data_IF_199876536516
#
_entry.id   IF_199876536516
#
_cell.length_a   1.000
_cell.length_b   1.000
_cell.length_c   1.000
_cell.angle_alpha   90.00
_cell.angle_beta   90.00
_cell.angle_gamma   90.00
#
_symmetry.space_group_name_H-M   'P 1'
#
loop_
_entity.id
_entity.type
_entity.pdbx_description
1 polymer ?
#
# COMPACT_ATOMS: atom_id res chain seq x y z
N UNK A 1 -21.28 -13.14 23.10
CA UNK A 1 -20.45 -12.20 23.38
C UNK A 1 -19.42 -11.52 22.31
N UNK A 2 -19.43 -11.20 21.35
CA UNK A 2 -18.30 -10.65 20.21
C UNK A 2 -17.73 -9.56 20.71
N UNK A 3 -18.16 -8.41 21.14
CA UNK A 3 -18.17 -6.77 21.14
C UNK A 3 -17.06 -6.26 21.52
N UNK A 4 -16.55 -6.69 22.62
CA UNK A 4 -15.53 -5.88 23.15
C UNK A 4 -14.13 -6.88 23.44
N UNK A 5 -13.43 -7.90 22.56
CA UNK A 5 -12.46 -8.52 22.81
C UNK A 5 -10.87 -7.51 22.95
N UNK A 6 -11.28 -6.50 22.67
CA UNK A 6 -10.36 -5.24 22.89
C UNK A 6 -9.93 -4.66 24.12
N UNK A 7 -11.19 -4.83 25.09
CA UNK A 7 -10.87 -4.52 26.26
C UNK A 7 -10.70 -5.48 27.40
N UNK A 8 -10.86 -6.87 26.99
CA UNK A 8 -9.83 -8.13 27.86
C UNK A 8 -8.26 -7.47 26.97
N UNK A 9 -7.92 -6.92 26.42
CA UNK A 9 -6.47 -6.34 25.79
C UNK A 9 -5.59 -5.15 26.46
N UNK A 10 -5.01 -5.65 26.41
CA UNK A 10 -4.25 -4.27 27.11
C UNK A 10 -4.32 -2.81 26.62
N UNK A 11 -4.78 -2.06 27.70
CA UNK A 11 -4.81 -0.38 27.24
C UNK A 11 -3.99 0.49 26.47
N UNK A 12 -2.28 -0.17 26.18
CA UNK A 12 -1.76 0.18 25.43
C UNK A 12 -1.80 0.54 23.56
N UNK A 13 -2.56 -1.19 23.66
CA UNK A 13 -2.82 -1.03 22.09
C UNK A 13 -3.82 -0.43 21.97
N UNK A 14 -4.67 -0.44 22.81
CA UNK A 14 -6.44 0.32 22.10
C UNK A 14 -5.74 1.89 21.82
N UNK A 15 -5.12 2.40 22.55
CA UNK A 15 -4.32 3.68 22.15
C UNK A 15 -3.20 3.63 20.91
N UNK A 16 -2.75 2.63 20.98
CA UNK A 16 -1.32 2.80 19.54
C UNK A 16 -2.42 2.16 18.43
N UNK A 17 -3.68 1.75 18.43
CA UNK A 17 -4.41 1.17 17.49
C UNK A 17 -5.07 2.64 16.86
N UNK A 18 -5.81 3.56 18.03
CA UNK A 18 -6.31 4.95 17.67
C UNK A 18 -5.64 5.69 17.01
N UNK A 19 -4.00 5.61 17.16
CA UNK A 19 -3.10 6.33 16.74
C UNK A 19 -3.10 6.56 15.92
N UNK A 20 -2.82 5.20 14.98
CA UNK A 20 -2.90 4.29 13.54
C UNK A 20 -3.86 4.55 13.07
N UNK A 21 -4.99 4.53 13.16
CA UNK A 21 -6.18 5.09 12.81
C UNK A 21 -6.73 6.16 12.45
N UNK A 22 -6.35 7.07 12.89
CA UNK A 22 -6.36 8.98 12.88
C UNK A 22 -5.65 9.06 11.54
N UNK A 23 -4.30 8.62 12.01
CA UNK A 23 -3.35 8.94 10.59
C UNK A 23 -3.74 8.28 9.55
N UNK A 24 -3.99 6.97 9.77
CA UNK A 24 -4.73 6.07 8.86
C UNK A 24 -6.03 7.09 7.88
N UNK A 25 -6.96 7.17 8.52
CA UNK A 25 -8.14 8.10 7.98
C UNK A 25 -7.62 9.63 7.53
N UNK A 26 -6.74 10.22 8.14
CA UNK A 26 -6.39 11.41 7.28
C UNK A 26 -5.30 11.10 5.91
N UNK A 27 -4.76 10.06 6.00
CA UNK A 27 -3.62 9.62 4.85
C UNK A 27 -4.77 9.22 3.76
N UNK A 28 -6.08 8.66 3.93
CA UNK A 28 -7.10 8.38 3.11
C UNK A 28 -7.80 9.47 2.18
N UNK A 29 -7.13 10.60 2.59
CA UNK A 29 -8.00 11.65 2.08
C UNK A 29 -7.22 13.03 1.64
N UNK A 30 -5.92 12.38 1.66
CA UNK A 30 -4.60 13.19 0.92
C UNK A 30 -4.37 12.58 -0.61
N UNK A 31 -4.27 13.96 -1.28
CA UNK A 31 -4.48 13.79 -2.90
C UNK A 31 -3.00 14.13 -2.90
N UNK A 32 -2.04 13.79 -4.17
CA UNK A 32 -1.40 14.52 -4.88
C UNK A 32 -1.19 15.86 -4.73
N UNK A 33 -1.81 17.02 -4.79
CA UNK A 33 -2.19 18.01 -4.87
C UNK A 33 -2.05 18.75 -3.58
N UNK A 34 -2.11 17.49 -2.15
CA UNK A 34 -2.17 18.16 -0.85
C UNK A 34 -0.65 18.55 -0.73
N UNK A 35 0.31 17.01 -1.60
CA UNK A 35 1.70 16.87 -1.00
C UNK A 35 2.49 18.19 -2.43
N UNK A 36 1.99 18.99 -3.31
CA UNK A 36 2.42 19.34 -4.00
C UNK A 36 3.46 18.20 -5.46
N UNK A 37 3.01 17.29 -5.47
CA UNK A 37 3.99 16.26 -6.22
C UNK A 37 3.98 16.51 -7.61
N UNK A 38 2.50 17.38 -8.29
CA UNK A 38 2.53 17.82 -9.86
C UNK A 38 3.80 18.78 -10.10
N UNK A 39 4.13 19.38 -9.11
CA UNK A 39 5.11 20.97 -9.28
C UNK A 39 6.45 19.98 -9.35
N UNK A 40 7.11 18.92 -8.40
CA UNK A 40 8.13 18.07 -8.21
C UNK A 40 8.48 17.11 -9.19
N UNK A 41 7.28 16.00 -9.30
CA UNK A 41 7.34 15.54 -10.62
C UNK A 41 7.83 15.65 -12.07
N UNK A 42 7.38 16.97 -12.60
CA UNK A 42 8.04 18.08 -13.13
C UNK A 42 9.02 17.96 -13.66
N UNK A 43 9.73 18.32 -12.45
CA UNK A 43 11.28 18.41 -11.94
C UNK A 43 11.96 17.07 -12.50
N UNK A 44 11.52 16.03 -12.09
CA UNK A 44 12.01 14.46 -11.76
C UNK A 44 12.17 14.23 -12.72
N UNK A 45 13.68 13.06 -13.07
CA UNK A 45 13.74 12.27 -14.27
C UNK A 45 13.40 10.94 -13.88
N UNK A 46 11.72 10.76 -13.70
CA UNK A 46 11.39 9.40 -13.58
C UNK A 46 12.28 8.21 -14.28
N UNK A 47 12.20 8.25 -15.30
CA UNK A 47 13.29 7.30 -15.85
C UNK A 47 14.45 6.85 -15.51
N UNK A 48 15.47 7.87 -15.38
CA UNK A 48 16.28 7.77 -14.79
C UNK A 48 16.09 6.95 -13.38
N UNK A 49 15.33 7.17 -12.36
CA UNK A 49 15.66 6.56 -11.48
C UNK A 49 15.00 5.05 -11.40
N UNK A 50 13.50 4.69 -12.65
CA UNK A 50 13.39 3.76 -12.49
C UNK A 50 14.57 2.85 -12.91
N UNK A 51 14.93 3.36 -14.33
CA UNK A 51 16.40 2.51 -14.91
C UNK A 51 17.41 2.51 -14.07
N UNK A 52 17.69 2.86 -13.38
CA UNK A 52 18.33 2.47 -11.90
C UNK A 52 18.20 0.89 -11.65
N UNK A 53 16.93 0.51 -11.47
CA UNK A 53 16.75 -1.17 -11.51
C UNK A 53 16.57 -1.45 -12.15
N UNK A 54 16.85 -1.12 -13.64
CA UNK A 54 17.00 -2.23 -14.81
C UNK A 54 18.52 -2.78 -15.00
N UNK A 55 19.12 -1.79 -14.62
CA UNK A 55 20.65 -2.72 -14.87
C UNK A 55 21.19 -3.70 -14.07
N UNK A 56 19.85 -4.82 -13.48
CA UNK A 56 20.10 -4.88 -12.32
C UNK A 56 19.58 -6.81 -12.24
N UNK A 57 20.15 -7.11 -13.33
CA UNK A 57 19.56 -8.84 -13.79
C UNK A 57 19.47 -10.08 -12.45
N UNK A 58 20.34 -9.79 -11.67
CA UNK A 58 20.78 -10.70 -10.10
C UNK A 58 20.37 -9.77 -8.97
N UNK A 59 20.04 -8.46 -8.57
CA UNK A 59 19.95 -7.85 -7.41
C UNK A 59 19.47 -7.83 -6.69
N UNK A 60 20.40 -8.70 -5.53
CA UNK A 60 19.97 -8.17 -4.12
C UNK A 60 18.71 -7.31 -3.72
N UNK A 61 17.55 -8.04 -3.37
CA UNK A 61 16.92 -7.24 -3.10
C UNK A 61 16.49 -5.70 -2.40
N UNK A 62 17.83 -5.64 -1.49
CA UNK A 62 17.81 -4.52 -0.76
C UNK A 62 18.42 -3.25 -1.60
N UNK A 63 18.64 -2.97 -2.80
CA UNK A 63 18.72 -1.96 -3.50
C UNK A 63 17.71 -1.45 -3.38
N UNK A 64 16.59 -1.95 -3.64
CA UNK A 64 14.87 -1.07 -4.16
C UNK A 64 14.34 -0.05 -2.65
N UNK A 65 14.59 -1.06 -1.81
CA UNK A 65 14.23 -0.46 -0.28
C UNK A 65 15.25 0.95 -0.88
N UNK A 66 16.52 0.73 -0.58
CA UNK A 66 17.52 2.16 -0.62
C UNK A 66 17.23 3.32 -2.44
N UNK A 67 16.87 2.71 -3.12
CA UNK A 67 15.95 3.63 -4.27
C UNK A 67 14.73 4.09 -4.25
N UNK A 68 13.50 3.46 -3.37
CA UNK A 68 12.75 3.88 -2.82
C UNK A 68 13.03 4.86 -1.92
N UNK A 69 13.58 4.73 -0.81
CA UNK A 69 13.96 5.56 0.12
C UNK A 69 14.69 7.07 -0.26
N UNK A 70 15.56 6.94 -1.45
CA UNK A 70 16.06 8.35 -2.05
C UNK A 70 14.57 8.76 -2.90
N UNK A 71 13.91 8.16 -3.83
CA UNK A 71 12.90 8.51 -4.42
C UNK A 71 11.93 9.17 -3.51
N UNK A 72 11.89 8.53 -2.65
CA UNK A 72 10.92 9.16 -1.75
C UNK A 72 11.13 10.46 -0.46
N UNK A 73 12.50 10.48 -0.47
CA UNK A 73 13.51 11.78 0.17
C UNK A 73 13.50 12.82 -1.00
N UNK A 74 13.95 12.67 -1.92
CA UNK A 74 13.57 13.60 -3.23
C UNK A 74 12.27 14.17 -3.64
N UNK A 75 11.16 12.96 -3.33
CA UNK A 75 9.72 13.77 -3.59
C UNK A 75 9.47 14.87 -2.42
N UNK A 76 9.92 14.46 -0.96
CA UNK A 76 9.34 15.36 -0.30
C UNK A 76 10.53 15.59 0.78
N UNK A 77 11.39 15.69 0.71
CA UNK A 77 13.09 16.01 1.23
C UNK A 77 13.51 17.43 0.64
N UNK A 78 13.04 17.46 -0.29
CA UNK A 78 13.31 19.02 -1.06
C UNK A 78 11.65 20.20 -0.34
N UNK A 79 12.65 20.37 1.16
CA UNK A 79 11.54 21.62 1.49
C UNK A 79 12.33 21.77 2.47
N UNK A 80 13.23 22.96 2.69
CA UNK A 80 13.34 24.21 2.98
C UNK A 80 14.22 25.01 2.71
N UNK A 81 15.21 25.59 2.13
CA UNK A 81 15.94 26.82 1.32
C UNK A 81 14.57 28.10 1.31
N UNK A 82 14.41 28.44 2.94
CA UNK A 82 13.82 29.71 2.01
C UNK A 82 15.07 30.45 1.95
N UNK A 83 14.80 31.58 1.03
CA UNK A 83 15.41 32.21 0.52
C UNK A 83 15.34 32.94 1.39
N UNK A 84 16.17 33.91 2.01
CA UNK A 84 15.94 34.93 3.13
C UNK A 84 15.55 36.09 2.55
N UNK A 85 15.40 36.75 1.40
CA UNK A 85 14.99 37.69 0.54
C UNK A 85 13.84 38.24 0.12
N UNK A 86 12.57 37.51 0.16
CA UNK A 86 11.23 38.04 -0.26
C UNK A 86 10.46 37.45 1.16
N UNK A 87 10.58 38.03 2.39
CA UNK A 87 10.30 38.84 3.12
C UNK A 87 9.91 40.26 3.11
N UNK A 88 8.65 40.60 1.77
CA UNK A 88 8.00 41.93 1.82
C UNK A 88 6.96 42.24 0.29
N UNK A 89 5.93 41.17 0.48
CA UNK A 89 4.89 41.79 0.21
C UNK A 89 3.74 41.03 0.76
N UNK A 90 2.38 41.93 1.05
CA UNK A 90 1.39 40.84 1.25
C UNK A 90 0.60 41.00 0.13
N UNK A 91 0.64 39.81 -0.47
CA UNK A 91 -0.18 39.74 -1.38
C UNK A 91 -1.27 38.38 -0.88
N UNK A 92 -2.57 38.63 -1.22
CA UNK A 92 -3.55 37.88 -0.89
C UNK A 92 -4.22 35.81 -0.54
N UNK A 93 -3.26 36.07 0.51
CA UNK A 93 -2.83 34.57 0.54
C UNK A 93 -4.58 34.35 0.56
N UNK A 94 -4.92 33.41 -0.32
CA UNK A 94 -6.24 32.35 -0.35
C UNK A 94 -6.34 31.82 0.79
N UNK A 95 -7.73 31.84 1.41
CA UNK A 95 -7.85 30.91 2.63
C UNK A 95 -7.28 29.34 2.61
N UNK A 96 -6.89 28.95 1.53
CA UNK A 96 -7.46 27.50 1.05
C UNK A 96 -5.50 26.67 0.62
N UNK A 97 -4.41 27.82 0.72
CA UNK A 97 -2.90 26.99 0.82
C UNK A 97 -2.89 26.60 2.82
N UNK A 98 -2.10 25.54 2.68
CA UNK A 98 -1.68 24.98 3.64
C UNK A 98 -0.79 26.25 4.59
N UNK A 99 -0.28 26.43 5.33
CA UNK A 99 0.73 26.73 5.81
C UNK A 99 2.01 26.02 5.73
N UNK A 100 3.26 26.39 6.03
CA UNK A 100 4.35 25.72 5.87
C UNK A 100 4.89 24.74 6.74
N UNK A 101 4.34 24.93 7.98
CA UNK A 101 4.33 24.02 8.87
C UNK A 101 2.98 22.86 8.62
N UNK A 102 1.93 23.22 8.40
CA UNK A 102 1.16 22.24 8.00
C UNK A 102 1.65 21.52 6.84
N UNK A 103 2.17 21.93 5.58
CA UNK A 103 2.71 21.10 4.58
C UNK A 103 3.76 19.93 5.14
N UNK A 104 4.73 20.67 6.10
CA UNK A 104 5.78 20.02 6.24
C UNK A 104 5.21 18.76 6.98
N UNK A 105 3.81 19.02 8.19
CA UNK A 105 3.05 17.77 8.95
C UNK A 105 2.62 16.37 7.54
N UNK A 106 1.76 17.17 6.91
CA UNK A 106 0.77 16.37 5.78
C UNK A 106 2.14 15.16 4.87
N UNK A 107 3.59 16.29 4.88
CA UNK A 107 4.55 15.56 3.94
C UNK A 107 5.31 14.06 5.05
N UNK A 108 5.56 14.97 5.67
CA UNK A 108 5.93 13.79 7.11
C UNK A 108 4.83 12.53 7.33
N UNK A 109 3.63 12.59 7.44
CA UNK A 109 2.96 11.51 7.48
C UNK A 109 2.90 10.44 5.99
N UNK A 110 2.97 11.35 4.61
CA UNK A 110 2.74 10.90 3.72
C UNK A 110 4.13 10.12 3.33
N UNK A 111 5.33 10.29 3.79
CA UNK A 111 6.69 10.11 3.56
C UNK A 111 6.75 9.07 4.71
N UNK A 112 6.24 8.83 6.17
CA UNK A 112 6.27 7.68 7.02
C UNK A 112 5.56 6.64 6.31
N UNK A 113 4.28 7.19 5.78
CA UNK A 113 3.43 6.08 4.81
C UNK A 113 4.14 5.31 3.91
N UNK A 114 4.45 5.60 3.21
CA UNK A 114 5.04 5.16 1.91
C UNK A 114 6.48 4.64 2.15
N UNK A 115 7.15 5.21 3.42
CA UNK A 115 8.37 4.17 3.69
C UNK A 115 7.83 3.09 4.33
N UNK A 116 7.21 3.13 5.50
CA UNK A 116 6.48 1.79 5.85
C UNK A 116 6.17 0.94 4.99
N UNK A 117 5.81 0.95 3.93
CA UNK A 117 4.96 0.69 3.31
C UNK A 117 6.01 -0.30 1.96
N UNK A 118 7.10 0.54 1.61
CA UNK A 118 8.15 0.00 0.92
C UNK A 118 9.04 -0.66 1.87
N UNK A 119 8.81 -1.01 3.42
CA UNK A 119 9.48 -1.47 4.18
C UNK A 119 9.36 -2.95 4.00
N UNK A 120 10.88 -3.90 3.78
CA UNK A 120 10.93 -4.90 3.91
C UNK A 120 10.42 -5.63 5.25
N UNK A 121 11.34 -4.85 6.10
CA UNK A 121 10.94 -5.62 7.44
C UNK A 121 9.57 -5.51 8.16
N UNK A 122 8.65 -4.69 7.53
CA UNK A 122 7.62 -4.60 8.13
C UNK A 122 6.75 -5.19 7.15
N UNK A 123 6.75 -5.22 5.61
CA UNK A 123 6.28 -6.52 5.14
C UNK A 123 6.37 -8.08 5.21
N UNK A 124 7.91 -8.30 5.86
CA UNK A 124 8.32 -9.25 6.57
C UNK A 124 7.44 -9.80 7.67
N UNK A 125 6.97 -9.20 8.56
CA UNK A 125 6.29 -8.75 9.57
C UNK A 125 5.12 -9.70 9.56
N UNK A 126 4.38 -8.41 8.41
CA UNK A 126 2.94 -8.73 7.98
C UNK A 126 2.66 -10.14 7.33
N UNK A 127 3.36 -10.41 6.77
CA UNK A 127 2.96 -11.85 6.24
C UNK A 127 3.71 -13.00 6.75
N UNK A 128 4.28 -12.83 7.76
CA UNK A 128 4.85 -13.89 9.27
C UNK A 128 3.25 -13.56 10.01
N UNK A 129 2.87 -12.71 10.30
CA UNK A 129 1.61 -13.05 11.11
C UNK A 129 0.41 -13.54 10.65
N UNK A 130 0.23 -13.65 8.97
CA UNK A 130 -0.58 -14.43 8.64
C UNK A 130 0.06 -15.77 8.20
N UNK A 131 1.30 -16.21 8.15
CA UNK A 131 1.72 -17.19 8.21
C UNK A 131 1.18 -18.50 9.26
N UNK A 132 0.97 -19.49 8.17
CA UNK A 132 0.45 -20.72 8.97
C UNK A 132 1.04 -21.78 9.16
N UNK A 133 1.79 -21.88 10.78
CA UNK A 133 1.83 -23.07 11.46
C UNK A 133 1.04 -24.10 11.41
N UNK A 134 1.51 -25.33 10.94
CA UNK A 134 0.51 -26.66 10.22
C UNK A 134 -0.84 -26.65 10.87
N UNK A 135 -1.02 -26.35 12.16
CA UNK A 135 -2.74 -26.68 12.38
C UNK A 135 -3.71 -25.25 12.56
N UNK A 136 -4.89 -24.95 12.25
CA UNK A 136 -5.45 -24.05 12.18
C UNK A 136 -5.69 -23.25 13.46
N UNK A 137 -5.39 -21.77 13.08
CA UNK A 137 -5.24 -21.14 13.97
C UNK A 137 -6.60 -20.64 15.21
N UNK A 138 -6.22 -21.06 16.32
CA UNK A 138 -7.47 -20.67 17.08
C UNK A 138 -7.67 -19.19 16.70
N UNK A 139 -9.41 -18.63 17.73
CA UNK A 139 -9.63 -17.05 17.42
C UNK A 139 -8.29 -16.53 18.25
N UNK A 140 -8.04 -17.00 19.34
CA UNK A 140 -7.14 -16.23 20.06
C UNK A 140 -5.89 -16.08 19.89
N UNK A 141 -5.52 -17.08 18.98
CA UNK A 141 -4.30 -16.92 18.44
C UNK A 141 -4.37 -15.89 17.63
N UNK A 142 -5.39 -15.86 16.50
CA UNK A 142 -5.35 -15.01 16.06
C UNK A 142 -5.61 -13.52 16.25
N UNK A 143 -6.39 -13.20 17.43
CA UNK A 143 -5.94 -11.78 17.92
C UNK A 143 -4.50 -11.82 18.71
N UNK A 144 -3.77 -12.63 19.16
CA UNK A 144 -2.44 -12.35 19.66
C UNK A 144 -1.65 -11.82 18.58
N UNK A 145 -2.24 -12.46 17.40
CA UNK A 145 -0.68 -12.41 16.13
C UNK A 145 -1.64 -10.66 15.68
N UNK A 146 -2.53 -10.30 15.62
CA UNK A 146 -2.90 -9.01 15.15
C UNK A 146 -2.44 -8.07 15.99
N UNK A 147 -2.47 -8.19 17.33
CA UNK A 147 -1.88 -7.33 18.50
C UNK A 147 -0.25 -6.91 18.73
N UNK A 148 0.15 -8.13 17.97
CA UNK A 148 1.59 -8.18 17.49
C UNK A 148 1.96 -7.14 16.74
N UNK A 149 0.95 -7.59 15.70
CA UNK A 149 1.08 -6.65 14.07
C UNK A 149 0.64 -5.72 14.17
N UNK A 150 0.24 -4.61 15.02
CA UNK A 150 -0.21 -3.39 15.31
C UNK A 150 0.57 -3.01 16.09
N UNK A 151 1.08 -3.39 16.76
CA UNK A 151 2.31 -2.95 17.92
C UNK A 151 3.50 -2.43 17.03
N UNK A 152 4.06 -3.74 16.36
CA UNK A 152 4.94 -3.18 15.08
C UNK A 152 4.68 -2.66 14.17
N UNK A 153 4.11 -2.27 13.34
CA UNK A 153 3.51 -1.38 12.76
C UNK A 153 3.60 -0.23 13.35
N UNK A 154 3.03 0.02 14.90
CA UNK A 154 3.10 1.25 15.52
C UNK A 154 4.60 1.73 15.96
N UNK A 155 5.81 0.68 15.95
CA UNK A 155 7.14 0.70 16.11
C UNK A 155 7.65 0.92 15.03
N UNK A 156 7.08 0.91 13.96
CA UNK A 156 7.73 1.26 12.57
C UNK A 156 7.40 2.80 12.26
N UNK A 157 6.52 3.10 12.42
CA UNK A 157 5.92 4.47 12.17
C UNK A 157 7.04 5.29 12.91
N UNK A 158 6.73 5.05 14.60
CA UNK A 158 7.85 5.77 15.57
C UNK A 158 9.35 5.87 14.99
N UNK A 159 9.98 4.59 14.58
CA UNK A 159 11.40 4.94 14.04
C UNK A 159 11.46 5.44 13.09
N UNK A 160 10.61 5.62 12.50
CA UNK A 160 11.08 6.36 10.98
C UNK A 160 10.82 7.81 11.36
N UNK A 161 9.82 8.45 12.19
CA UNK A 161 9.55 9.58 12.69
C UNK A 161 11.08 9.90 13.49
N UNK A 162 11.46 8.93 14.00
CA UNK A 162 12.49 9.33 14.97
C UNK A 162 13.81 9.74 14.24
N UNK A 163 13.88 8.89 13.23
CA UNK A 163 15.16 9.06 11.97
C UNK A 163 14.92 10.93 11.13
N UNK A 164 13.73 10.69 11.03
CA UNK A 164 13.55 12.24 9.62
C UNK A 164 13.87 12.99 10.83
N UNK A 165 13.50 13.03 12.13
CA UNK A 165 13.74 14.50 13.22
C UNK A 165 15.15 14.49 13.20
N UNK A 166 15.78 13.36 13.23
CA UNK A 166 17.31 13.70 13.26
C UNK A 166 18.07 13.82 12.36
N UNK A 167 17.50 13.64 11.22
CA UNK A 167 18.31 14.19 9.61
C UNK A 167 17.70 16.05 9.16
N UNK A 168 16.63 15.94 9.16
CA UNK A 168 15.48 17.47 9.65
C UNK A 168 15.87 18.30 10.52
N UNK A 169 16.59 18.31 11.10
CA UNK A 169 17.12 18.77 12.82
C UNK A 169 15.21 19.44 13.20
N UNK A 170 14.27 18.74 12.84
CA UNK A 170 13.12 18.96 13.63
C UNK A 170 12.97 18.99 15.17
N UNK A 171 13.01 20.25 16.04
CA UNK A 171 12.82 19.70 16.89
C UNK A 171 11.49 19.21 17.27
N UNK A 172 11.25 18.14 17.43
CA UNK A 172 10.09 17.20 17.41
C UNK A 172 10.23 16.81 18.88
N UNK A 173 11.24 16.50 19.42
CA UNK A 173 11.21 15.96 21.18
C UNK A 173 12.70 16.54 21.70
N UNK A 174 12.34 17.57 22.71
CA UNK A 174 13.68 17.99 23.29
C UNK A 174 13.40 16.94 25.04
N UNK A 175 12.85 15.71 25.18
CA UNK A 175 12.78 14.92 26.42
C UNK A 175 11.83 13.18 26.68
N UNK A 176 12.72 12.74 25.35
CA UNK A 176 12.42 10.93 25.34
C UNK A 176 10.91 10.74 25.11
N UNK A 177 10.69 11.80 24.56
CA UNK A 177 8.86 11.59 24.40
C UNK A 177 9.08 11.20 22.83
N UNK A 178 7.93 10.19 22.64
CA UNK A 178 7.05 9.10 21.33
C UNK A 178 7.11 10.40 20.82
N UNK A 179 7.22 10.42 19.29
CA UNK A 179 7.07 11.07 18.42
C UNK A 179 5.99 10.95 17.64
N UNK A 180 5.37 9.76 17.68
CA UNK A 180 3.99 9.70 16.88
C UNK A 180 2.04 10.28 17.80
N UNK A 181 1.91 10.41 19.04
CA UNK A 181 1.58 11.08 19.58
C UNK A 181 1.53 12.75 19.31
N UNK A 182 2.59 13.26 19.29
CA UNK A 182 3.06 14.60 18.70
C UNK A 182 2.41 14.70 17.34
N UNK A 183 2.37 13.91 16.37
CA UNK A 183 2.12 13.73 15.02
C UNK A 183 0.39 13.68 14.97
N UNK A 184 0.54 12.70 16.14
CA UNK A 184 -1.30 12.82 16.02
C UNK A 184 -2.08 14.20 16.66
N UNK A 185 -1.24 14.44 17.35
CA UNK A 185 -2.14 16.26 17.79
C UNK A 185 -1.87 17.27 16.44
N UNK A 186 -0.96 17.00 16.25
CA UNK A 186 -0.62 18.35 15.28
C UNK A 186 -1.15 17.71 13.77
N UNK A 187 -2.11 16.48 13.09
CA UNK A 187 -3.04 16.01 12.43
C UNK A 187 -4.39 16.62 12.76
N UNK A 188 -4.72 16.58 14.34
CA UNK A 188 -6.01 16.62 14.96
C UNK A 188 -6.07 18.20 14.41
N UNK A 189 -5.17 18.82 14.79
CA UNK A 189 -4.75 20.23 14.58
C UNK A 189 -5.01 20.69 13.32
N UNK A 190 -4.81 20.26 12.15
CA UNK A 190 -5.06 20.04 11.21
C UNK A 190 -6.34 19.99 10.34
N UNK A 191 -7.11 19.04 10.83
CA UNK A 191 -8.31 18.64 10.20
C UNK A 191 -9.23 19.22 11.23
N UNK A 192 -9.28 19.83 12.86
CA UNK A 192 -10.22 20.74 13.30
C UNK A 192 -10.11 22.13 12.57
N UNK A 193 -8.60 22.81 12.37
CA UNK A 193 -7.85 24.27 12.11
C UNK A 193 -8.16 24.23 10.42
N UNK A 194 -8.29 23.64 9.32
CA UNK A 194 -8.47 23.85 8.49
C UNK A 194 -9.90 22.85 7.45
N UNK A 195 -10.57 24.25 6.67
CA UNK A 195 -11.34 23.54 5.93
C UNK A 195 -11.65 22.70 4.87
N UNK A 196 -10.70 22.24 3.87
CA UNK A 196 -10.06 21.17 3.44
C UNK A 196 -10.44 19.98 4.16
N UNK A 197 -10.17 19.75 4.84
CA UNK A 197 -10.08 18.79 6.11
C UNK A 197 -11.33 18.37 6.79
N UNK A 198 -12.26 19.55 6.66
CA UNK A 198 -13.86 19.92 7.65
C UNK A 198 -14.61 17.91 7.13
N UNK A 199 -14.23 17.27 6.52
CA UNK A 199 -15.15 15.73 6.29
C UNK A 199 -14.71 14.89 7.26
N UNK A 200 -13.39 15.20 7.32
CA UNK A 200 -12.74 14.08 8.23
C UNK A 200 -13.25 14.34 9.73
N UNK A 201 -13.70 15.35 10.21
CA UNK A 201 -14.01 15.72 11.69
C UNK A 201 -14.87 14.88 12.27
N UNK A 202 -16.03 14.30 11.67
CA UNK A 202 -17.10 13.50 12.55
C UNK A 202 -16.40 12.05 12.59
N UNK A 203 -15.70 11.98 11.87
CA UNK A 203 -14.73 10.25 11.82
C UNK A 203 -13.86 10.53 12.61
N UNK A 204 -12.97 11.50 12.84
CA UNK A 204 -11.74 11.80 13.90
C UNK A 204 -12.98 12.36 15.08
N UNK A 205 -13.81 12.55 15.35
CA UNK A 205 -14.48 13.01 16.42
C UNK A 205 -15.07 11.44 17.19
N UNK A 206 -15.33 10.68 16.14
CA UNK A 206 -15.74 9.41 16.64
C UNK A 206 -14.82 8.15 17.04
N UNK A 207 -13.54 8.50 16.46
CA UNK A 207 -12.43 7.84 16.72
C UNK A 207 -12.03 8.28 18.15
N UNK A 208 -12.20 9.73 18.33
CA UNK A 208 -11.51 10.10 19.94
C UNK A 208 -12.66 9.90 21.00
N UNK A 209 -14.10 10.21 20.65
CA UNK A 209 -15.33 9.43 21.62
C UNK A 209 -15.25 8.05 21.95
N UNK A 210 -15.13 7.31 22.97
CA UNK A 210 -14.96 5.76 23.52
C UNK A 210 -15.87 4.50 22.92
N UNK A 211 -15.75 3.70 23.60
CA UNK A 211 -16.05 2.46 22.23
C UNK A 211 -17.15 2.12 22.55
N UNK A 212 -18.63 2.81 22.60
CA UNK A 212 -19.70 2.83 22.57
C UNK A 212 -20.50 3.40 21.29
N UNK A 213 -19.66 3.75 20.42
CA UNK A 213 -20.66 4.31 19.38
C UNK A 213 -20.33 3.75 17.70
N UNK A 214 -20.81 3.66 16.91
CA UNK A 214 -21.14 3.49 16.15
C UNK A 214 -19.68 3.76 15.33
N UNK A 215 -18.68 3.13 14.59
CA UNK A 215 -17.17 3.58 14.05
C UNK A 215 -16.91 4.14 15.24
N UNK A 216 -16.89 4.05 16.21
CA UNK A 216 -15.50 4.05 17.45
C UNK A 216 -14.52 3.38 17.57
N UNK A 217 -13.27 3.58 18.17
CA UNK A 217 -11.94 3.14 18.32
C UNK A 217 -12.26 1.20 18.11
N UNK A 218 -12.97 0.88 18.83
CA UNK A 218 -13.44 -0.56 19.21
C UNK A 218 -13.59 -1.00 17.74
N UNK A 219 -14.72 -0.46 17.22
CA UNK A 219 -15.51 -0.91 15.66
C UNK A 219 -14.48 -0.75 14.33
N UNK A 220 -13.66 0.32 14.57
CA UNK A 220 -12.14 0.42 13.48
C UNK A 220 -11.73 -0.85 13.59
N UNK A 221 -11.47 -0.83 14.72
CA UNK A 221 -10.28 -2.19 15.71
C UNK A 221 -10.93 -3.85 14.59
N UNK A 222 -12.20 -4.30 15.03
CA UNK A 222 -13.06 -5.02 14.58
C UNK A 222 -12.60 -5.39 13.24
N UNK A 223 -13.28 -4.17 12.16
CA UNK A 223 -13.00 -3.99 10.86
C UNK A 223 -11.77 -4.06 10.39
N UNK A 224 -10.65 -3.87 11.14
CA UNK A 224 -9.02 -4.06 10.41
C UNK A 224 -8.83 -5.53 11.19
N UNK A 225 -9.45 -5.80 12.03
CA UNK A 225 -9.67 -7.77 12.64
C UNK A 225 -9.92 -8.49 11.79
N UNK A 226 -11.28 -8.36 11.41
CA UNK A 226 -11.88 -9.08 10.38
C UNK A 226 -10.99 -8.63 8.67
N UNK A 227 -10.51 -7.84 8.44
CA UNK A 227 -9.64 -7.99 7.36
C UNK A 227 -8.55 -8.51 7.29
N UNK A 228 -7.53 -8.49 8.89
CA UNK A 228 -6.96 -9.51 8.55
C UNK A 228 -7.07 -10.94 8.92
N UNK A 229 -8.40 -11.32 9.35
CA UNK A 229 -8.71 -12.91 9.73
C UNK A 229 -9.16 -13.12 7.72
N UNK A 230 -9.68 -12.30 6.88
CA UNK A 230 -9.83 -12.55 6.22
C UNK A 230 -8.41 -12.60 4.98
N UNK A 231 -7.50 -12.18 5.44
CA UNK A 231 -6.20 -12.69 4.76
C UNK A 231 -5.01 -13.49 5.35
N UNK A 232 -5.72 -13.85 6.61
CA UNK A 232 -4.73 -15.34 7.23
C UNK A 232 -5.70 -16.31 6.47
N UNK A 233 -6.64 -16.17 6.42
CA UNK A 233 -7.73 -17.40 5.66
C UNK A 233 -6.71 -17.40 4.03
N UNK A 234 -7.05 -16.31 3.42
CA UNK A 234 -6.28 -16.46 2.01
C UNK A 234 -5.07 -17.14 2.24
N UNK A 235 -3.77 -16.98 3.08
CA UNK A 235 -2.86 -17.54 3.31
C UNK A 235 -3.03 -19.01 3.64
N UNK A 236 -4.00 -19.61 4.05
CA UNK A 236 -3.91 -21.30 4.62
C UNK A 236 -4.63 -21.48 3.24
N UNK A 237 -5.28 -21.05 2.58
CA UNK A 237 -6.09 -21.43 1.55
C UNK A 237 -4.93 -21.62 -0.04
N UNK A 238 -4.17 -20.85 -0.12
CA UNK A 238 -3.49 -20.57 -1.42
C UNK A 238 -2.10 -21.54 -0.63
N UNK A 239 -1.94 -21.77 0.49
CA UNK A 239 -0.45 -23.05 1.09
C UNK A 239 -1.45 -24.50 0.81
N UNK A 240 -2.57 -24.22 1.42
CA UNK A 240 -3.02 -25.81 0.70
C UNK A 240 -2.93 -25.99 -0.53
N UNK A 241 -3.41 -24.94 -1.26
CA UNK A 241 -3.40 -25.30 -2.93
C UNK A 241 -2.09 -26.06 -3.43
N UNK A 242 -1.39 -25.58 -2.84
CA UNK A 242 0.42 -25.71 -3.14
C UNK A 242 0.65 -27.12 -2.92
N UNK A 243 0.17 -27.37 -1.98
CA UNK A 243 0.57 -28.70 -1.48
C UNK A 243 0.30 -29.74 -2.44
N UNK A 244 -0.97 -30.25 -2.91
CA UNK A 244 -1.55 -30.48 -3.54
C UNK A 244 -1.41 -30.39 -5.56
N UNK A 245 -0.88 -29.43 -5.37
CA UNK A 245 -0.40 -29.26 -6.94
C UNK A 245 0.85 -29.06 -7.47
N UNK A 246 1.80 -30.32 -7.08
CA UNK A 246 3.27 -30.29 -7.63
C UNK A 246 2.77 -30.74 -9.27
N UNK A 247 3.52 -29.82 -10.01
CA UNK A 247 2.78 -29.62 -11.64
C UNK A 247 4.16 -30.93 -11.97
N UNK A 248 3.39 -31.68 -12.61
CA UNK A 248 4.08 -33.00 -13.58
C UNK A 248 4.73 -32.63 -14.48
N UNK A 249 5.82 -32.03 -14.60
CA UNK A 249 6.49 -31.55 -16.45
C UNK A 249 6.07 -32.40 -17.02
N UNK A 250 5.08 -32.03 -18.31
CA UNK A 250 4.29 -32.59 -19.35
C UNK A 250 5.33 -32.45 -19.93
N UNK A 251 5.62 -33.64 -20.66
CA UNK A 251 6.64 -33.78 -21.62
C UNK A 251 5.89 -33.21 -22.88
N UNK A 252 7.30 -31.73 -23.24
CA UNK A 252 6.35 -31.02 -24.47
C UNK A 252 6.53 -32.34 -25.75
N UNK A 253 5.75 -31.77 -26.60
CA UNK A 253 5.59 -32.63 -27.72
C UNK A 253 5.68 -31.60 -29.00
N UNK A 254 6.38 -32.05 -29.68
CA UNK A 254 7.40 -31.45 -31.11
C UNK A 254 6.08 -30.84 -32.27
N UNK A 255 6.12 -29.69 -31.93
CA UNK A 255 5.07 -28.69 -32.25
C UNK A 255 4.81 -27.48 -32.14
N UNK A 256 5.45 -26.83 -30.81
CA UNK A 256 4.81 -25.59 -29.49
C UNK A 256 5.63 -24.70 -30.03
N UNK A 257 6.65 -24.73 -31.07
CA UNK A 257 7.82 -23.71 -31.40
C UNK A 257 7.45 -22.13 -30.87
N UNK A 258 5.83 -21.56 -31.32
CA UNK A 258 5.01 -20.14 -31.11
C UNK A 258 5.17 -20.24 -29.33
N UNK A 259 4.61 -21.06 -29.24
CA UNK A 259 4.47 -20.96 -27.69
C UNK A 259 5.71 -20.89 -26.74
N UNK A 260 6.35 -21.82 -26.98
CA UNK A 260 7.47 -21.69 -26.58
C UNK A 260 8.50 -20.34 -26.50
N UNK A 261 8.59 -19.85 -27.77
CA UNK A 261 8.57 -18.07 -27.74
C UNK A 261 7.82 -17.26 -27.02
N UNK A 262 6.56 -17.21 -26.76
CA UNK A 262 5.43 -16.71 -26.20
C UNK A 262 6.00 -16.50 -24.45
N UNK A 263 6.26 -17.76 -23.77
CA UNK A 263 6.89 -18.09 -22.81
C UNK A 263 7.86 -16.85 -22.68
N UNK A 264 9.09 -16.97 -23.30
CA UNK A 264 10.06 -16.39 -23.19
C UNK A 264 10.24 -14.59 -23.59
N UNK A 265 9.32 -14.63 -24.27
CA UNK A 265 9.16 -13.37 -24.06
C UNK A 265 7.85 -12.62 -22.89
N UNK A 266 7.28 -13.46 -22.62
CA UNK A 266 6.58 -12.91 -21.25
C UNK A 266 7.44 -13.14 -19.69
N UNK A 267 7.70 -14.45 -19.61
CA UNK A 267 8.51 -14.97 -18.40
C UNK A 267 9.80 -14.35 -18.08
N UNK A 268 9.25 -12.87 -17.88
CA UNK A 268 10.39 -12.34 -17.34
C UNK A 268 9.88 -11.31 -16.13
N UNK A 269 10.73 -10.05 -15.04
CA UNK A 269 10.37 -9.21 -14.59
C UNK A 269 9.72 -8.08 -15.66
N UNK A 270 8.45 -7.53 -14.98
CA UNK A 270 7.96 -6.49 -16.00
C UNK A 270 7.93 -5.20 -15.05
N UNK A 271 7.96 -3.95 -15.95
CA UNK A 271 8.34 -2.36 -14.90
C UNK A 271 7.43 -1.83 -15.42
N UNK A 272 6.43 -1.17 -14.77
CA UNK A 272 5.33 -0.19 -14.95
C UNK A 272 5.80 1.12 -15.11
N UNK A 273 5.73 1.58 -16.71
CA UNK A 273 6.13 2.61 -17.26
C UNK A 273 5.07 3.62 -16.29
N UNK A 274 5.79 4.67 -15.25
CA UNK A 274 4.64 5.84 -15.06
C UNK A 274 3.96 6.59 -16.22
N UNK A 275 4.53 6.42 -17.40
CA UNK A 275 3.93 7.16 -18.06
C UNK A 275 3.20 6.22 -19.49
N UNK A 276 3.24 5.04 -18.88
CA UNK A 276 1.88 3.99 -19.58
C UNK A 276 0.49 4.35 -18.31
N UNK A 277 0.41 4.92 -17.54
CA UNK A 277 -0.68 5.23 -16.70
C UNK A 277 -1.47 6.00 -17.35
N UNK A 278 -2.84 5.92 -17.97
CA UNK A 278 -3.96 6.71 -18.48
C UNK A 278 -4.91 6.44 -17.59
N UNK A 279 -5.13 8.00 -16.80
CA UNK A 279 -6.55 8.13 -15.76
C UNK A 279 -7.52 8.36 -16.19
N UNK A 280 -8.69 7.95 -17.14
CA UNK A 280 -9.70 8.49 -17.62
C UNK A 280 -10.80 8.97 -16.47
N UNK A 281 -11.07 9.73 -16.47
CA UNK A 281 -12.18 10.04 -15.41
C UNK A 281 -13.42 9.74 -16.45
N UNK A 282 -14.56 8.80 -16.11
CA UNK A 282 -15.52 8.31 -17.16
C UNK A 282 -17.06 9.19 -16.30
N UNK A 283 -16.64 10.41 -15.27
CA UNK A 283 -17.57 11.31 -15.12
C UNK A 283 -17.34 12.57 -15.38
N UNK A 284 -18.56 13.25 -15.05
CA UNK A 284 -18.95 14.95 -15.58
C UNK A 284 -17.67 15.68 -14.60
N UNK A 285 -17.33 15.52 -13.78
CA UNK A 285 -16.30 15.85 -12.59
C UNK A 285 -15.08 15.70 -13.08
N UNK A 286 -14.61 16.48 -13.87
CA UNK A 286 -12.83 16.70 -14.36
C UNK A 286 -12.03 17.14 -13.09
N UNK A 287 -11.53 16.01 -13.34
CA UNK A 287 -10.37 16.30 -11.78
C UNK A 287 -10.93 16.31 -9.93
N UNK A 288 -11.04 14.58 -10.30
CA UNK A 288 -11.09 14.05 -8.84
C UNK A 288 -9.14 13.90 -8.88
N UNK A 289 -9.06 14.21 -7.83
CA UNK A 289 -7.28 14.37 -7.55
C UNK A 289 -7.47 12.85 -7.22
N UNK A 290 -5.95 12.26 -7.84
CA UNK A 290 -5.82 10.83 -7.44
C UNK A 290 -5.31 10.90 -5.43
N UNK A 291 -5.93 9.94 -4.80
CA UNK A 291 -5.62 10.25 -3.44
C UNK A 291 -4.40 9.15 -3.11
N UNK A 292 -3.49 9.50 -2.70
CA UNK A 292 -2.22 8.79 -2.39
C UNK A 292 -2.38 7.46 -1.92
N UNK A 293 -3.29 7.19 -0.96
CA UNK A 293 -3.24 5.96 -0.60
C UNK A 293 -3.34 4.54 -1.57
N UNK A 294 -4.28 5.32 -3.23
CA UNK A 294 -4.81 4.79 -4.03
C UNK A 294 -3.80 4.15 -5.02
N UNK A 295 -3.10 5.51 -5.51
CA UNK A 295 -1.90 5.73 -6.32
C UNK A 295 -0.78 4.34 -5.44
N UNK A 296 -0.25 4.80 -4.33
CA UNK A 296 0.94 4.06 -3.71
C UNK A 296 0.36 2.34 -3.35
N UNK A 297 -0.76 1.76 -3.41
CA UNK A 297 -1.63 0.81 -3.90
C UNK A 297 -1.50 0.10 -5.16
N UNK A 298 -1.71 1.11 -6.33
CA UNK A 298 -1.72 0.76 -7.78
C UNK A 298 0.07 0.50 -7.66
N UNK A 299 0.91 1.43 -7.35
CA UNK A 299 2.29 0.76 -7.70
C UNK A 299 2.63 -0.05 -7.06
N UNK A 300 2.03 -0.17 -5.62
CA UNK A 300 2.53 -1.61 -4.91
C UNK A 300 2.17 -2.62 -5.32
N UNK A 301 1.11 -3.05 -6.17
CA UNK A 301 0.61 -4.51 -6.69
C UNK A 301 1.21 -4.67 -8.10
N UNK A 302 1.42 -3.32 -8.93
CA UNK A 302 1.57 -3.50 -10.36
C UNK A 302 3.39 -2.65 -10.97
N UNK A 303 3.67 -2.13 -10.12
CA UNK A 303 4.95 -0.94 -10.06
C UNK A 303 5.59 -2.01 -11.04
N UNK A 304 6.24 -3.01 -9.95
CA UNK A 304 6.63 -3.93 -10.52
C UNK A 304 6.40 -5.50 -10.50
N UNK A 305 6.46 -5.95 -11.68
CA UNK A 305 5.49 -7.48 -11.54
C UNK A 305 6.66 -8.89 -11.95
N UNK A 306 6.82 -9.68 -11.31
CA UNK A 306 7.35 -10.81 -11.96
C UNK A 306 6.13 -11.97 -12.70
N UNK A 307 6.28 -11.89 -14.00
CA UNK A 307 4.93 -12.51 -14.80
C UNK A 307 6.06 -13.64 -15.18
N UNK A 308 5.15 -15.22 -15.07
CA UNK A 308 4.89 -16.10 -15.45
C UNK A 308 3.72 -17.02 -16.29
N UNK A 309 4.20 -17.60 -17.26
CA UNK A 309 2.79 -17.56 -18.37
C UNK A 309 3.17 -19.15 -17.69
N UNK A 310 2.06 -19.86 -17.70
CA UNK A 310 2.43 -21.08 -18.22
C UNK A 310 2.61 -21.79 -19.32
N UNK A 311 2.77 -23.47 -19.63
CA UNK A 311 3.56 -24.50 -20.57
C UNK A 311 2.39 -23.68 -21.74
N UNK A 312 1.07 -24.14 -21.39
CA UNK A 312 -0.25 -24.60 -22.35
C UNK A 312 -0.60 -22.21 -22.52
N UNK A 313 0.04 -21.62 -22.25
CA UNK A 313 -0.25 -20.36 -22.10
C UNK A 313 -1.72 -19.81 -22.08
N UNK A 314 -2.48 -20.58 -20.88
CA UNK A 314 -3.65 -20.69 -20.66
C UNK A 314 -3.81 -19.91 -19.31
N UNK A 315 -2.68 -20.14 -18.24
CA UNK A 315 -2.02 -19.15 -17.19
C UNK A 315 -1.08 -17.89 -16.94
N UNK A 316 -1.81 -17.33 -16.71
CA UNK A 316 -0.70 -16.27 -16.52
C UNK A 316 -0.90 -15.86 -14.68
N UNK A 317 0.37 -15.96 -14.23
CA UNK A 317 1.03 -15.79 -12.72
C UNK A 317 1.32 -14.30 -12.99
N UNK A 318 1.01 -13.74 -11.97
CA UNK A 318 1.53 -12.00 -11.38
C UNK A 318 2.21 -12.31 -10.31
N UNK A 319 2.97 -12.00 -9.80
CA UNK A 319 3.66 -11.42 -8.94
C UNK A 319 4.17 -9.86 -8.27
N UNK A 320 3.79 -9.17 -7.71
CA UNK A 320 4.38 -7.97 -7.37
C UNK A 320 6.20 -8.06 -6.40
N UNK A 321 7.21 -7.76 -7.40
CA UNK A 321 8.41 -7.71 -6.87
C UNK A 321 8.14 -6.88 -5.71
N UNK A 322 7.83 -5.84 -5.67
CA UNK A 322 8.08 -4.86 -3.90
C UNK A 322 7.35 -5.70 -2.83
N UNK A 323 6.40 -7.14 -2.93
CA UNK A 323 5.91 -7.79 -1.96
C UNK A 323 6.89 -8.81 -1.09
N UNK A 324 8.17 -8.63 -1.62
CA UNK A 324 9.56 -9.49 -1.76
C UNK A 324 10.01 -10.16 -0.44
N UNK A 325 8.78 -10.88 0.10
CA UNK A 325 9.41 -12.44 1.01
C UNK A 325 10.31 -12.88 0.05
N UNK A 326 11.89 -13.25 0.89
CA UNK A 326 12.55 -14.14 -0.39
C UNK A 326 12.38 -15.78 0.18
N UNK A 327 10.91 -15.95 -0.03
CA UNK A 327 11.10 -17.53 -0.07
C UNK A 327 9.77 -17.68 -1.15
N UNK A 328 10.10 -19.09 -2.12
CA UNK A 328 9.00 -19.65 -2.42
C UNK A 328 7.50 -19.74 -2.18
N UNK A 329 7.01 -19.02 -0.91
CA UNK A 329 5.62 -19.49 -0.26
C UNK A 329 5.20 -18.14 -0.40
N UNK A 330 5.24 -17.22 -1.47
CA UNK A 330 4.51 -16.01 -1.54
C UNK A 330 3.09 -16.32 -2.01
N UNK A 331 2.00 -15.83 -2.12
CA UNK A 331 0.60 -16.03 -2.78
C UNK A 331 0.98 -15.18 -3.87
N UNK A 332 0.35 -15.57 -5.41
CA UNK A 332 0.10 -15.35 -6.55
C UNK A 332 -0.86 -14.70 -6.97
N UNK A 333 -0.82 -13.46 -7.39
CA UNK A 333 -2.31 -13.67 -8.62
C UNK A 333 -2.54 -14.49 -9.65
N UNK A 334 -3.35 -15.42 -10.05
CA UNK A 334 -3.02 -16.55 -11.15
C UNK A 334 -4.29 -16.22 -12.01
N UNK A 335 -4.12 -16.04 -13.36
CA UNK A 335 -5.11 -15.41 -14.34
C UNK A 335 -5.21 -16.83 -15.53
N UNK A 336 -6.62 -16.94 -15.90
CA UNK A 336 -6.89 -17.94 -17.21
C UNK A 336 -7.28 -16.45 -18.07
N UNK A 337 -6.37 -17.04 -19.69
CA UNK A 337 -6.62 -16.56 -20.36
C UNK A 337 -7.22 -17.17 -21.53
N UNK A 338 -8.30 -17.15 -21.50
CA UNK A 338 -9.73 -17.75 -22.33
C UNK A 338 -10.63 -16.94 -22.68
N UNK A 339 -10.24 -15.17 -22.41
CA UNK A 339 -11.31 -14.43 -22.71
C UNK A 339 -12.79 -13.84 -22.38
N UNK A 340 -12.75 -15.39 -21.13
CA UNK A 340 -14.27 -15.26 -20.01
C UNK A 340 -13.82 -14.72 -18.93
N UNK A 341 -15.00 -14.41 -18.59
CA UNK A 341 -14.99 -13.85 -17.01
C UNK A 341 -14.55 -15.08 -15.94
N UNK A 342 -13.64 -14.25 -15.11
CA UNK A 342 -13.30 -15.71 -14.21
C UNK A 342 -13.08 -14.45 -12.76
N UNK A 343 -12.93 -15.57 -12.10
CA UNK A 343 -12.30 -14.69 -10.42
C UNK A 343 -11.71 -14.89 -10.06
N UNK A 344 -10.53 -13.95 -9.40
CA UNK A 344 -9.18 -14.26 -8.62
C UNK A 344 -9.64 -13.78 -7.27
N UNK A 345 -8.38 -14.38 -6.39
CA UNK A 345 -8.56 -14.52 -5.01
C UNK A 345 -7.62 -13.58 -4.07
N UNK A 346 -6.33 -13.47 -5.08
CA UNK A 346 -5.00 -12.72 -4.49
C UNK A 346 -4.89 -11.66 -5.54
N UNK A 347 -4.49 -10.20 -5.34
CA UNK A 347 -3.96 -9.32 -5.73
C UNK A 347 -2.04 -9.94 -5.79
N UNK A 348 -1.70 -9.14 -7.10
CA UNK A 348 -0.10 -9.39 -6.99
C UNK A 348 0.79 -9.78 -5.73
N UNK A 349 0.17 -8.92 -4.83
CA UNK A 349 1.10 -8.96 -3.84
C UNK A 349 0.96 -9.96 -2.69
N UNK A 350 -0.21 -10.87 -3.09
CA UNK A 350 -0.99 -11.54 -2.42
C UNK A 350 -1.83 -11.33 -1.19
N UNK A 351 -2.18 -9.76 -1.30
CA UNK A 351 -3.06 -9.46 -0.78
C UNK A 351 -4.48 -10.05 -1.16
N UNK A 352 -5.59 -10.34 -0.18
CA UNK A 352 -7.10 -10.67 -0.76
C UNK A 352 -7.65 -9.95 -1.49
N UNK A 353 -8.20 -10.25 -2.34
CA UNK A 353 -9.54 -9.51 -3.53
C UNK A 353 -10.52 -9.46 -2.26
N UNK A 354 -10.44 -10.14 -1.60
CA UNK A 354 -12.05 -10.00 -0.70
C UNK A 354 -12.05 -8.52 0.56
N UNK A 355 -10.65 -8.30 0.70
CA UNK A 355 -10.24 -7.12 1.77
C UNK A 355 -10.85 -5.62 0.51
N UNK A 356 -11.69 -5.25 1.15
CA UNK A 356 -12.35 -3.83 0.77
C UNK A 356 -10.82 -2.85 0.44
N UNK A 357 -10.59 -1.81 -1.01
CA UNK A 357 -9.82 -1.32 -1.41
C UNK A 357 -10.66 0.35 -0.21
N UNK A 358 -9.50 1.03 -0.19
CA UNK A 358 -9.73 2.22 0.19
C UNK A 358 -10.84 3.27 -0.08
N UNK A 359 -11.43 3.04 -1.12
CA UNK A 359 -12.19 3.30 -1.51
C UNK A 359 -13.53 2.77 -1.45
N UNK A 360 -13.38 1.75 -0.38
CA UNK A 360 -14.72 1.12 -0.31
C UNK A 360 -15.14 0.03 -1.54
N UNK A 361 -14.30 -0.15 -2.51
CA UNK A 361 -14.62 -1.24 -3.45
C UNK A 361 -13.82 -2.44 -3.16
N UNK A 362 -14.89 -3.57 -3.66
CA UNK A 362 -13.82 -5.04 -3.96
C UNK A 362 -13.21 -5.36 -5.31
N UNK A 363 -12.13 -5.62 -5.55
CA UNK A 363 -12.14 -6.39 -6.85
C UNK A 363 -11.99 -7.92 -6.90
N UNK A 364 -12.36 -8.41 -7.62
CA UNK A 364 -12.69 -10.27 -7.88
C UNK A 364 -12.66 -10.72 -9.43
N UNK A 365 -13.53 -9.59 -9.50
CA UNK A 365 -14.08 -10.27 -11.27
C UNK A 365 -12.77 -9.74 -12.23
N UNK A 366 -12.57 -10.67 -13.40
CA UNK A 366 -11.46 -10.22 -14.42
C UNK A 366 -11.90 -11.38 -15.19
N UNK A 367 -11.38 -10.30 -17.25
CA UNK A 367 -11.54 -10.54 -18.06
C UNK A 367 -9.81 -10.83 -18.80
N UNK A 368 -9.08 -12.02 -18.82
CA UNK A 368 -7.88 -11.89 -19.40
C UNK A 368 -7.61 -12.75 -20.86
N UNK A 369 -7.03 -12.05 -21.86
CA UNK A 369 -6.60 -12.59 -22.73
C UNK A 369 -5.53 -12.31 -23.53
N UNK A 370 -4.40 -13.58 -24.66
CA UNK A 370 -3.59 -12.60 -25.17
C UNK A 370 -4.83 -12.53 -26.66
N UNK A 371 -4.05 -11.43 -27.13
CA UNK A 371 -4.15 -10.37 -28.82
C UNK A 371 -3.67 -11.93 -29.29
N UNK A 372 -4.42 -12.14 -30.95
CA UNK A 372 -4.16 -13.31 -31.87
C UNK A 372 -2.76 -13.50 -32.19
N UNK A 373 -1.85 -12.08 -32.29
CA UNK A 373 -0.35 -11.95 -32.32
C UNK A 373 0.50 -12.67 -31.15
N UNK A 374 0.13 -12.84 -29.64
CA UNK A 374 0.44 -12.77 -28.88
C UNK A 374 1.49 -11.69 -28.20
N UNK A 375 1.69 -10.49 -28.98
CA UNK A 375 2.73 -9.87 -28.63
C UNK A 375 1.80 -8.67 -27.26
N UNK A 376 0.10 -8.54 -27.56
CA UNK A 376 -0.24 -7.57 -26.12
C UNK A 376 -0.91 -9.08 -25.28
N UNK A 377 -0.95 -8.75 -24.50
CA UNK A 377 -1.97 -9.24 -23.10
C UNK A 377 -2.77 -8.03 -22.41
N UNK A 378 -3.83 -8.50 -22.63
CA UNK A 378 -5.22 -7.53 -22.61
C UNK A 378 -5.32 -8.05 -20.79
N UNK A 379 -5.88 -6.98 -19.54
CA UNK A 379 -6.48 -7.97 -18.60
C UNK A 379 -7.24 -6.55 -18.31
N UNK A 380 -8.44 -6.87 -17.96
CA UNK A 380 -9.51 -6.44 -17.23
C UNK A 380 -9.70 -6.92 -15.92
N UNK A 381 -9.59 -5.59 -15.07
CA UNK A 381 -10.16 -6.17 -13.75
C UNK A 381 -11.20 -5.52 -12.96
N UNK A 382 -12.51 -5.67 -12.72
CA UNK A 382 -13.36 -5.54 -12.70
C UNK A 382 -13.75 -4.98 -10.57
N UNK A 383 -14.14 -3.87 -11.18
CA UNK A 383 -14.86 -3.31 -9.26
C UNK A 383 -15.64 -3.12 -8.85
N UNK A 384 -16.24 -3.93 -7.98
CA UNK A 384 -17.69 -2.94 -7.12
C UNK A 384 -17.70 -2.40 -5.60
N UNK A 385 -18.43 -1.52 -5.84
CA UNK A 385 -18.45 -0.86 -4.87
C UNK A 385 -19.66 -1.55 -3.73
N UNK A 386 -19.16 -1.61 -2.25
CA UNK A 386 -19.64 -2.57 -1.23
C UNK A 386 -20.89 -1.65 -0.96
#
# INVERSE_FOLDING_TARGET
NNALWQQRIDADFSEKGQQLLILWRFLQNLTLHDLHVDERIADMDLEAYWGQGEGAKEVLSGQLEDIMHRFLRELFGRSVEVDPVHELQPERVDKQSLSARDDSIVRVVAHCFLRVLSSRTVQRRLHSAWAVRDDVPTKEQLHERFVRMVSSLYDAFESDLREMARESGLKLAENGSKYLPILVDDVLSIVYGRARFKVLRPSMSTLLMGLSAPGSVADALNHAFEAFTAQAREAMISSAARNHGDPQPSRAIEGDEPRIDTQRAWNRRWLLKPSSIEVINGGPDRFRDLLLVDLARLVYEFGRLDVVVDEDSRLLSLRSALSSTSGTSASSMDLVLDGRLHVFRALPSGLSSMIPTTGGWSVGDYVAEFSSDMETLYVDLFVFAE
#
